data_IF_169842582235
#
_entry.id   IF_169842582235
#
_cell.length_a   1.000
_cell.length_b   1.000
_cell.length_c   1.000
_cell.angle_alpha   90.00
_cell.angle_beta   90.00
_cell.angle_gamma   90.00
#
_symmetry.space_group_name_H-M   'P 1'
#
loop_
_entity.id
_entity.type
_entity.pdbx_description
1 polymer ?
#
# COMPACT_ATOMS: atom_id res chain seq x y z
N UNK A 1 21.56 -4.07 -18.80
CA UNK A 1 21.19 -2.73 -18.07
C UNK A 1 20.04 -2.09 -18.06
N UNK A 2 19.48 -1.71 -19.49
CA UNK A 2 18.41 -1.48 -19.73
C UNK A 2 17.17 -2.38 -19.34
N UNK A 3 17.32 -3.82 -19.28
CA UNK A 3 16.20 -4.57 -18.80
C UNK A 3 16.17 -4.45 -17.60
N UNK A 4 17.15 -4.47 -16.87
CA UNK A 4 16.95 -4.51 -14.94
C UNK A 4 16.49 -2.96 -14.58
N UNK A 5 16.47 -1.57 -15.53
CA UNK A 5 15.80 -0.80 -15.16
C UNK A 5 14.68 -0.53 -15.71
N UNK A 6 14.02 -1.06 -16.84
CA UNK A 6 12.52 -1.36 -17.22
C UNK A 6 12.08 -2.22 -16.13
N UNK A 7 12.46 -3.01 -15.84
CA UNK A 7 11.69 -4.05 -14.76
C UNK A 7 11.45 -3.00 -13.11
N UNK A 8 12.38 -2.53 -13.04
CA UNK A 8 12.33 -1.45 -11.82
C UNK A 8 11.46 -0.27 -12.15
N UNK A 9 11.15 0.26 -13.05
CA UNK A 9 10.11 1.11 -13.75
C UNK A 9 8.45 0.50 -13.60
N UNK A 10 8.60 -1.01 -13.85
CA UNK A 10 7.40 -1.48 -14.33
C UNK A 10 7.05 -1.56 -12.67
N UNK A 11 7.91 -2.50 -11.90
CA UNK A 11 7.28 -2.90 -10.33
C UNK A 11 6.88 -1.11 -9.87
N UNK A 12 7.69 0.06 -9.74
CA UNK A 12 7.38 1.17 -9.56
C UNK A 12 5.96 1.48 -10.21
N UNK A 13 5.43 1.27 -11.00
CA UNK A 13 3.87 1.38 -11.40
C UNK A 13 2.97 0.41 -10.86
N UNK A 14 3.53 -0.50 -10.77
CA UNK A 14 2.64 -1.61 -10.52
C UNK A 14 2.49 -1.21 -8.76
N UNK A 15 3.01 -0.49 -8.18
CA UNK A 15 3.30 0.09 -6.83
C UNK A 15 2.03 1.13 -6.87
N UNK A 16 2.46 2.13 -7.80
CA UNK A 16 1.53 3.11 -8.09
C UNK A 16 0.33 2.81 -7.69
N UNK A 17 -0.74 1.55 -8.94
CA UNK A 17 -1.96 1.18 -9.02
C UNK A 17 -1.94 0.39 -7.74
N UNK A 18 -1.18 -0.49 -6.98
CA UNK A 18 -1.65 -0.75 -5.81
C UNK A 18 -1.96 0.19 -4.86
N UNK A 19 -1.45 1.74 -4.79
CA UNK A 19 -1.90 2.48 -4.18
C UNK A 19 -3.25 3.26 -4.17
N UNK A 20 -3.48 3.39 -5.62
CA UNK A 20 -4.92 3.53 -5.90
C UNK A 20 -5.78 3.29 -5.65
N UNK A 21 -5.39 1.43 -5.84
CA UNK A 21 -6.67 0.39 -6.04
C UNK A 21 -6.38 0.51 -4.19
N UNK A 22 -5.42 0.59 -2.90
CA UNK A 22 -5.80 0.71 -1.96
C UNK A 22 -6.83 2.00 -1.49
N UNK A 23 -6.39 3.07 -1.97
CA UNK A 23 -7.12 4.18 -1.89
C UNK A 23 -8.86 4.15 -1.90
N UNK A 24 -9.13 3.55 -3.35
CA UNK A 24 -10.16 3.53 -3.90
C UNK A 24 -10.78 2.36 -2.64
N UNK A 25 -10.06 1.11 -2.11
CA UNK A 25 -10.76 0.51 -0.93
C UNK A 25 -11.36 1.18 0.43
N UNK A 26 -10.63 1.94 0.54
CA UNK A 26 -9.92 2.90 1.64
C UNK A 26 -11.10 3.77 1.30
N UNK A 27 -11.72 4.18 0.69
CA UNK A 27 -12.67 5.30 0.40
C UNK A 27 -14.18 4.19 0.49
N UNK A 28 -14.03 3.07 -0.04
CA UNK A 28 -15.29 2.34 -0.08
C UNK A 28 -15.14 2.34 1.33
N UNK A 29 -14.43 1.79 2.01
CA UNK A 29 -14.59 1.55 3.78
C UNK A 29 -15.36 2.70 4.64
N UNK A 30 -14.62 4.34 4.21
CA UNK A 30 -15.28 5.20 4.64
C UNK A 30 -16.99 5.04 4.48
N UNK A 31 -17.39 4.93 3.25
CA UNK A 31 -18.54 5.27 2.49
C UNK A 31 -19.61 4.31 3.26
N UNK A 32 -18.69 3.03 3.64
CA UNK A 32 -19.76 1.99 4.79
C UNK A 32 -20.31 2.63 6.01
N UNK A 33 -19.56 4.04 6.65
CA UNK A 33 -20.08 4.48 7.55
C UNK A 33 -21.03 5.15 7.44
N UNK A 34 -21.75 5.73 5.95
CA UNK A 34 -22.86 6.64 5.77
C UNK A 34 -23.31 5.42 5.34
N UNK A 35 -23.79 4.74 5.13
CA UNK A 35 -24.41 3.78 4.63
C UNK A 35 -24.54 2.38 5.87
N UNK A 36 -25.81 1.93 6.21
CA UNK A 36 -26.04 0.23 6.72
C UNK A 36 -25.26 -0.49 5.82
N UNK A 37 -24.45 -1.18 5.54
CA UNK A 37 -23.70 -2.07 4.52
C UNK A 37 -23.93 -3.85 5.50
N UNK A 38 -23.88 -4.97 4.96
CA UNK A 38 -23.87 -6.01 5.17
C UNK A 38 -22.53 -6.43 5.82
N UNK A 39 -22.45 -7.33 6.67
CA UNK A 39 -21.12 -7.25 7.31
C UNK A 39 -20.38 -8.42 6.73
N UNK A 40 -20.68 -8.87 5.46
CA UNK A 40 -19.91 -9.85 4.71
C UNK A 40 -19.04 -8.61 3.81
N UNK A 41 -19.86 -7.81 3.59
CA UNK A 41 -19.17 -6.38 2.64
C UNK A 41 -18.04 -6.07 3.59
N UNK A 42 -18.06 -5.13 4.35
CA UNK A 42 -17.31 -4.65 5.49
C UNK A 42 -16.14 -5.98 5.51
N UNK A 43 -16.28 -6.83 5.86
CA UNK A 43 -15.41 -7.97 6.01
C UNK A 43 -14.26 -8.32 4.61
N UNK A 44 -14.84 -7.79 3.56
CA UNK A 44 -14.50 -8.37 2.22
C UNK A 44 -13.80 -7.17 1.74
N UNK A 45 -14.01 -6.03 2.69
CA UNK A 45 -13.29 -4.52 2.14
C UNK A 45 -11.94 -4.91 2.83
N UNK A 46 -12.33 -5.14 4.21
CA UNK A 46 -11.22 -5.12 5.68
C UNK A 46 -9.98 -6.17 5.12
N UNK A 47 -10.67 -7.59 4.39
CA UNK A 47 -9.60 -8.20 4.10
C UNK A 47 -8.78 -8.06 2.50
N UNK A 48 -9.65 -7.22 1.84
CA UNK A 48 -8.95 -6.71 0.39
C UNK A 48 -8.14 -5.54 0.62
N UNK A 49 -7.96 -4.36 1.61
CA UNK A 49 -7.00 -3.77 2.31
C UNK A 49 -5.90 -4.77 2.96
N UNK A 50 -5.76 -5.06 3.78
CA UNK A 50 -5.06 -6.37 4.22
C UNK A 50 -3.93 -6.63 3.40
N UNK A 51 -5.10 -7.44 2.55
CA UNK A 51 -3.84 -8.10 1.09
C UNK A 51 -2.94 -7.01 0.69
N UNK A 52 -3.74 -6.04 0.02
CA UNK A 52 -3.04 -4.57 -0.72
C UNK A 52 -1.81 -4.65 -0.35
N UNK A 53 -2.18 -4.39 1.25
CA UNK A 53 -0.57 -3.72 2.39
C UNK A 53 0.20 -4.85 2.08
N UNK A 54 -0.42 -6.01 2.32
CA UNK A 54 1.15 -7.16 2.32
C UNK A 54 2.02 -7.17 1.21
N UNK A 55 0.94 -6.96 -0.02
CA UNK A 55 1.49 -6.83 -1.76
C UNK A 55 2.50 -5.99 -1.74
N UNK A 56 1.88 -4.65 -0.91
CA UNK A 56 2.29 -3.08 -1.23
C UNK A 56 3.73 -3.20 -0.44
N UNK A 57 4.01 -3.85 0.77
CA UNK A 57 5.34 -4.09 1.38
C UNK A 57 6.34 -5.13 0.84
N UNK A 58 6.03 -6.55 0.17
CA UNK A 58 6.64 -6.80 -1.00
C UNK A 58 7.14 -6.56 -1.88
N UNK A 59 6.45 -5.85 -2.71
CA UNK A 59 6.88 -5.58 -4.15
C UNK A 59 7.64 -3.97 -3.48
N UNK A 60 7.75 -3.45 -2.18
CA UNK A 60 8.55 -2.38 -1.54
C UNK A 60 9.79 -2.70 -1.48
N UNK A 61 9.99 -3.90 -0.49
CA UNK A 61 11.44 -4.98 -0.18
C UNK A 61 11.65 -5.60 -1.51
N UNK A 62 10.95 -6.02 -2.87
CA UNK A 62 11.72 -6.41 -4.06
C UNK A 62 12.56 -4.60 -4.46
N UNK A 63 11.58 -3.83 -4.78
CA UNK A 63 12.27 -2.58 -4.89
C UNK A 63 13.93 -1.96 -4.51
N UNK A 64 13.74 -2.13 -3.04
CA UNK A 64 14.90 -1.97 -2.37
C UNK A 64 15.98 -2.65 -2.72
N UNK A 65 15.60 -4.06 -2.43
CA UNK A 65 16.71 -5.02 -3.21
C UNK A 65 17.61 -5.05 -4.36
N UNK A 66 16.00 -4.85 -5.14
CA UNK A 66 16.52 -4.61 -6.52
C UNK A 66 17.51 -3.07 -7.13
N UNK A 67 17.26 -2.80 -6.25
CA UNK A 67 18.32 -0.97 -6.02
C UNK A 67 19.68 -1.09 -5.66
N UNK A 68 19.23 -1.87 -4.31
CA UNK A 68 20.52 -2.64 -3.87
C UNK A 68 21.86 -3.16 -4.58
N UNK A 69 21.08 -4.05 -5.38
CA UNK A 69 21.55 -5.05 -6.33
C UNK A 69 21.89 -4.09 -7.34
N UNK A 70 21.46 -3.04 -7.87
CA UNK A 70 22.15 -2.25 -8.90
C UNK A 70 23.43 -1.42 -8.69
N UNK A 71 23.08 -1.09 -7.48
CA UNK A 71 24.05 -0.42 -6.19
C UNK A 71 25.95 -1.15 -6.85
N UNK A 72 25.83 -2.77 -6.25
CA UNK A 72 26.91 -3.38 -6.83
C UNK A 72 27.39 -3.49 -7.94
N UNK A 73 26.29 -3.59 -8.93
CA UNK A 73 26.67 -3.91 -10.31
C UNK A 73 27.14 -2.83 -11.14
N UNK A 74 26.57 -1.68 -11.05
CA UNK A 74 26.28 -0.55 -11.74
C UNK A 74 26.85 0.90 -11.13
N UNK A 75 27.77 0.99 -10.02
CA UNK A 75 28.34 2.02 -8.55
C UNK A 75 27.35 3.40 -8.86
N UNK A 76 26.23 3.25 -9.88
CA UNK A 76 24.96 4.21 -9.91
C UNK A 76 24.06 3.71 -9.41
N UNK A 77 23.88 4.85 -8.31
CA UNK A 77 22.38 4.50 -7.63
C UNK A 77 21.40 4.99 -7.65
N UNK A 78 20.66 4.18 -7.95
CA UNK A 78 18.89 4.98 -8.23
C UNK A 78 18.21 4.92 -7.08
N UNK A 79 18.74 5.88 -6.78
CA UNK A 79 17.88 6.78 -5.91
C UNK A 79 16.29 7.59 -5.72
N UNK A 80 15.98 7.60 -6.96
CA UNK A 80 14.75 8.14 -7.16
C UNK A 80 13.54 7.16 -6.94
N UNK A 81 13.40 5.67 -7.85
CA UNK A 81 13.04 4.98 -7.92
C UNK A 81 12.82 4.57 -6.23
N UNK A 82 13.58 4.16 -5.24
CA UNK A 82 13.63 3.64 -4.13
C UNK A 82 13.16 4.71 -3.15
N UNK A 83 13.57 5.97 -3.29
CA UNK A 83 13.28 6.94 -2.20
C UNK A 83 11.21 6.77 -2.33
N UNK A 84 11.01 7.07 -3.61
CA UNK A 84 9.57 7.04 -4.14
C UNK A 84 8.91 5.97 -3.24
N UNK A 85 9.17 4.55 -3.47
CA UNK A 85 8.88 3.30 -2.75
C UNK A 85 8.42 3.41 -1.42
N UNK A 86 9.25 4.40 -0.16
CA UNK A 86 9.40 4.24 0.65
C UNK A 86 8.32 5.49 1.24
N UNK A 87 8.39 6.38 0.50
CA UNK A 87 6.95 7.49 0.38
C UNK A 87 5.74 6.79 0.52
N UNK A 88 5.42 6.31 -0.36
CA UNK A 88 4.57 4.95 -0.79
C UNK A 88 3.90 4.67 0.17
N UNK A 89 4.97 3.31 0.64
CA UNK A 89 4.75 2.74 2.11
C UNK A 89 4.19 3.57 2.75
N UNK A 90 5.30 4.84 3.34
CA UNK A 90 4.42 5.24 4.39
C UNK A 90 2.83 6.21 4.08
N UNK A 91 2.60 6.48 3.01
CA UNK A 91 1.39 6.80 2.98
C UNK A 91 0.63 5.41 3.06
N UNK A 92 0.84 4.29 3.09
CA UNK A 92 -0.15 3.35 2.76
C UNK A 92 -0.30 2.87 4.65
N UNK A 93 0.86 3.13 5.30
CA UNK A 93 0.63 2.73 6.88
C UNK A 93 0.54 3.86 7.23
N UNK A 94 0.33 5.31 7.29
CA UNK A 94 -0.46 6.51 7.55
C UNK A 94 -2.04 6.10 7.67
N UNK A 95 -2.35 5.43 6.11
CA UNK A 95 -4.06 5.24 5.91
C UNK A 95 -4.19 4.25 6.76
N UNK A 96 -3.46 3.00 7.11
CA UNK A 96 -4.13 1.91 8.00
C UNK A 96 -4.29 2.26 9.26
N UNK A 97 -3.07 3.30 9.27
CA UNK A 97 -3.44 3.59 10.71
C UNK A 97 -4.65 4.73 11.02
N UNK A 98 -5.13 5.12 10.29
CA UNK A 98 -6.37 5.79 10.16
C UNK A 98 -7.62 4.84 10.50
N UNK A 99 -7.18 3.95 9.78
CA UNK A 99 -8.39 2.79 9.55
C UNK A 99 -8.43 2.18 11.06
N UNK A 100 -7.27 2.10 11.29
CA UNK A 100 -7.21 1.17 12.63
C UNK A 100 -7.77 2.25 13.87
N UNK A 101 -7.69 3.10 13.75
CA UNK A 101 -8.00 4.65 14.71
C UNK A 101 -9.77 4.80 14.74
N UNK A 102 -10.29 4.80 13.39
CA UNK A 102 -11.51 4.78 13.19
C UNK A 102 -12.57 3.26 13.50
N UNK A 103 -12.27 2.04 13.24
CA UNK A 103 -12.40 1.38 13.68
C UNK A 103 -12.60 1.15 15.09
N UNK A 104 -11.63 1.67 15.93
CA UNK A 104 -11.32 1.55 17.27
C UNK A 104 -12.15 2.48 18.12
N UNK A 105 -12.90 3.66 17.71
CA UNK A 105 -13.24 4.86 17.55
C UNK A 105 -14.65 4.48 17.49
N UNK A 106 -15.06 3.53 16.20
CA UNK A 106 -16.06 3.14 16.12
C UNK A 106 -17.05 2.32 17.01
N UNK A 107 -16.20 1.30 17.50
CA UNK A 107 -16.17 -0.30 18.46
C UNK A 107 -16.79 0.15 19.88
N UNK A 108 -15.60 1.20 20.27
CA UNK A 108 -15.93 1.88 21.35
C UNK A 108 -16.74 3.03 21.50
N UNK A 109 -17.60 3.42 20.08
CA UNK A 109 -18.71 4.28 20.55
C UNK A 109 -20.44 3.19 20.49
N UNK A 110 -19.98 2.01 20.22
CA UNK A 110 -20.86 1.42 19.65
C UNK A 110 -21.24 0.73 21.31
N UNK A 111 -20.16 0.46 22.26
CA UNK A 111 -20.30 0.11 23.57
C UNK A 111 -21.13 1.21 24.64
N UNK A 112 -21.84 1.39 24.30
CA UNK A 112 -23.01 2.34 25.07
C UNK A 112 -24.25 2.45 25.08
#
# INVERSE_FOLDING_TARGET
>A
MLQFRRVLAFSSRVHTYLLVLYLFFFLMFVFTFITPVDNFLLDFISYSMTLISWTMIFFGVWIIFASIYQLFYTKVLAFSPALLTILRCLIVLLLATFSDLIEKVVSTGVSL
#
